data_IF_123716531682
#
_entry.id   IF_123716531682
#
_cell.length_a   1.000
_cell.length_b   1.000
_cell.length_c   1.000
_cell.angle_alpha   90.00
_cell.angle_beta   90.00
_cell.angle_gamma   90.00
#
_symmetry.space_group_name_H-M   'P 1'
#
loop_
_entity.id
_entity.type
_entity.pdbx_description
1 polymer ?
#
# COMPACT_ATOMS: atom_id res chain seq x y z
N UNK A 1 -20.84 -20.57 -4.84
CA UNK A 1 -19.90 -19.67 -4.13
C UNK A 1 -18.71 -19.81 -5.16
N UNK A 2 -18.19 -18.42 -5.30
CA UNK A 2 -17.08 -18.26 -6.30
C UNK A 2 -16.13 -19.12 -5.55
N UNK A 3 -15.17 -19.99 -6.18
CA UNK A 3 -13.84 -20.42 -5.53
C UNK A 3 -12.98 -19.21 -5.35
N UNK A 4 -11.93 -19.26 -4.17
CA UNK A 4 -11.02 -18.13 -4.00
C UNK A 4 -10.04 -18.18 -5.01
N UNK A 5 -9.73 -17.32 -6.12
CA UNK A 5 -8.63 -17.71 -7.62
C UNK A 5 -7.31 -18.19 -6.37
N UNK A 6 -6.95 -18.61 -7.02
CA UNK A 6 -5.17 -19.13 -6.60
C UNK A 6 -4.65 -17.87 -6.74
N UNK A 7 -3.95 -17.34 -6.18
CA UNK A 7 -3.20 -16.15 -6.03
C UNK A 7 -1.81 -16.31 -5.28
N UNK A 8 -0.87 -15.56 -5.70
CA UNK A 8 0.55 -15.93 -5.18
C UNK A 8 1.11 -14.33 -4.86
N UNK A 9 1.20 -14.24 -3.35
CA UNK A 9 1.42 -12.83 -3.32
C UNK A 9 3.60 -12.90 -3.20
N UNK A 10 4.01 -12.09 -3.74
CA UNK A 10 5.30 -11.94 -4.09
C UNK A 10 5.65 -10.70 -4.10
N UNK A 11 7.22 -10.74 -3.45
CA UNK A 11 7.64 -9.08 -4.25
C UNK A 11 7.73 -8.49 -5.63
N UNK A 12 7.28 -6.68 -5.87
CA UNK A 12 7.52 -6.73 -7.28
C UNK A 12 9.05 -7.25 -7.60
N UNK A 13 9.22 -7.26 -8.74
CA UNK A 13 10.55 -7.23 -10.18
C UNK A 13 10.21 -6.20 -10.90
N UNK A 14 11.48 -5.65 -11.20
CA UNK A 14 11.68 -4.44 -12.71
C UNK A 14 10.43 -5.09 -13.67
N UNK A 15 10.32 -6.22 -13.90
CA UNK A 15 9.56 -7.01 -14.72
C UNK A 15 7.98 -6.51 -14.83
N UNK A 16 7.19 -6.14 -13.58
CA UNK A 16 6.36 -6.19 -13.41
C UNK A 16 5.94 -4.22 -13.58
N UNK A 17 6.83 -3.68 -14.23
CA UNK A 17 7.16 -2.10 -13.75
C UNK A 17 5.34 -2.11 -14.90
N UNK A 18 5.10 -2.07 -15.79
CA UNK A 18 4.07 -2.14 -16.52
C UNK A 18 2.49 -1.93 -15.92
N UNK A 19 2.43 -3.50 -15.49
CA UNK A 19 1.41 -3.64 -14.72
C UNK A 19 1.44 -2.95 -13.55
N UNK A 20 2.20 -2.33 -12.77
CA UNK A 20 2.42 -1.67 -11.26
C UNK A 20 1.88 -0.92 -11.57
N UNK A 21 2.47 0.19 -12.40
CA UNK A 21 2.53 1.60 -13.30
C UNK A 21 0.96 1.76 -13.55
N UNK A 22 0.20 0.40 -14.04
CA UNK A 22 -0.95 0.96 -14.81
C UNK A 22 -2.04 0.71 -13.32
N UNK A 23 -1.64 -0.20 -12.30
CA UNK A 23 -2.64 -0.36 -10.83
C UNK A 23 -2.18 1.02 -10.46
N UNK A 24 -1.14 1.23 -10.07
CA UNK A 24 -0.90 2.88 -9.53
C UNK A 24 -1.88 4.21 -9.39
N UNK A 25 -1.36 3.87 -11.32
CA UNK A 25 -2.13 4.95 -12.44
C UNK A 25 -3.97 4.85 -11.68
N UNK A 26 -4.16 3.97 -11.16
CA UNK A 26 -6.03 3.26 -11.05
C UNK A 26 -5.93 3.96 -9.34
N UNK A 27 -5.10 3.41 -8.44
CA UNK A 27 -5.20 4.08 -7.11
C UNK A 27 -4.72 5.97 -7.03
N UNK A 28 -3.98 6.19 -7.74
CA UNK A 28 -3.37 7.53 -7.65
C UNK A 28 -3.86 8.58 -9.24
N UNK A 29 -5.12 8.82 -9.69
CA UNK A 29 -4.81 9.13 -10.90
C UNK A 29 -4.49 10.23 -10.97
N UNK A 30 -4.03 11.31 -10.17
CA UNK A 30 -3.88 12.22 -10.01
C UNK A 30 -1.97 12.79 -10.20
N UNK A 31 -1.70 11.42 -9.46
CA UNK A 31 -0.38 11.38 -9.62
C UNK A 31 0.22 11.56 -10.98
N UNK A 32 1.26 12.37 -11.50
CA UNK A 32 1.93 12.33 -12.57
C UNK A 32 2.65 11.07 -13.40
N UNK A 33 2.40 10.45 -14.49
CA UNK A 33 3.33 9.14 -14.20
C UNK A 33 4.57 9.07 -14.10
N UNK A 34 5.82 10.30 -14.48
CA UNK A 34 7.06 10.61 -13.75
C UNK A 34 6.78 10.23 -12.73
N UNK A 35 6.19 11.10 -11.67
CA UNK A 35 6.17 10.27 -10.17
C UNK A 35 6.44 9.36 -9.94
N UNK A 36 5.24 8.74 -10.17
CA UNK A 36 5.24 7.31 -10.66
C UNK A 36 6.24 6.74 -10.33
N UNK A 37 6.85 5.89 -11.74
CA UNK A 37 8.42 5.94 -12.28
C UNK A 37 9.12 6.37 -11.26
N UNK A 38 9.57 7.58 -10.73
CA UNK A 38 10.40 7.94 -9.83
C UNK A 38 10.15 7.22 -8.32
N UNK A 39 9.05 7.26 -8.01
CA UNK A 39 8.94 6.01 -6.84
C UNK A 39 9.18 4.79 -6.92
N UNK A 40 8.36 4.18 -8.33
CA UNK A 40 8.68 2.88 -8.49
C UNK A 40 10.22 2.37 -8.20
N UNK A 41 11.30 3.19 -8.79
CA UNK A 41 12.37 3.03 -8.80
C UNK A 41 13.41 3.12 -7.25
N UNK A 42 12.35 3.85 -6.81
CA UNK A 42 13.20 4.26 -4.97
C UNK A 42 12.74 2.74 -4.31
N UNK A 43 11.41 2.49 -4.58
CA UNK A 43 11.37 1.11 -3.92
C UNK A 43 11.71 -0.15 -4.38
N UNK A 44 12.13 -0.41 -6.09
CA UNK A 44 13.15 -1.23 -6.51
C UNK A 44 14.49 -1.08 -5.81
N UNK A 45 15.06 -0.15 -5.49
CA UNK A 45 16.37 0.11 -4.87
C UNK A 45 16.31 -0.24 -3.68
N UNK A 46 15.34 -0.01 -2.71
CA UNK A 46 15.15 -0.05 -1.50
C UNK A 46 13.98 -1.55 -0.87
N UNK A 47 14.39 -2.38 -0.99
CA UNK A 47 12.89 -3.97 -0.67
C UNK A 47 13.01 -3.77 0.85
N UNK A 48 14.32 -3.87 1.05
CA UNK A 48 14.61 -3.31 2.75
C UNK A 48 13.04 -2.85 3.40
N UNK A 49 13.26 -1.67 3.45
CA UNK A 49 12.77 0.15 3.94
C UNK A 49 11.45 0.30 3.37
N UNK A 50 11.51 -0.11 1.74
CA UNK A 50 10.21 0.31 0.94
C UNK A 50 9.97 -1.11 0.26
N UNK A 51 9.26 -2.26 1.06
CA UNK A 51 8.97 -3.49 0.10
C UNK A 51 7.74 -2.89 -0.85
N UNK A 52 7.38 -3.93 -1.55
CA UNK A 52 6.37 -3.79 -1.96
C UNK A 52 5.91 -5.07 -3.05
N UNK A 53 4.71 -5.06 -2.77
CA UNK A 53 4.19 -7.19 -3.59
C UNK A 53 3.01 -6.81 -4.34
N UNK A 54 3.09 -7.72 -4.97
CA UNK A 54 1.95 -8.85 -6.01
C UNK A 54 1.44 -9.58 -6.13
N UNK A 55 -0.09 -9.29 -6.03
CA UNK A 55 -0.91 -10.01 -6.35
C UNK A 55 -0.65 -11.07 -7.48
N UNK A 56 -0.15 -12.15 -7.66
CA UNK A 56 -0.25 -12.63 -9.22
C UNK A 56 -1.61 -13.90 -8.98
N UNK A 57 -2.41 -14.18 -10.26
CA UNK A 57 -3.51 -15.04 -10.20
C UNK A 57 -2.26 -16.32 -11.12
N UNK A 58 -2.52 -17.50 -11.03
CA UNK A 58 -2.30 -18.35 -11.76
C UNK A 58 -2.31 -18.48 -13.30
N UNK A 59 -3.00 -17.42 -13.94
CA UNK A 59 -2.79 -17.33 -14.96
C UNK A 59 -1.23 -16.09 -15.35
N UNK A 60 -1.13 -15.85 -14.37
CA UNK A 60 0.26 -14.89 -14.23
C UNK A 60 -0.18 -13.23 -14.15
N UNK A 61 -1.75 -13.06 -14.51
CA UNK A 61 -2.40 -11.71 -14.16
C UNK A 61 -2.05 -11.33 -13.07
N UNK A 62 -1.40 -9.45 -12.76
CA UNK A 62 -1.42 -8.99 -11.61
C UNK A 62 -2.74 -8.42 -11.15
N UNK A 63 -3.42 -8.87 -9.43
CA UNK A 63 -4.57 -8.90 -9.41
C UNK A 63 -4.80 -7.61 -8.48
N UNK A 64 -3.52 -7.17 -8.13
CA UNK A 64 -3.30 -6.14 -6.71
C UNK A 64 -1.90 -5.95 -6.68
N UNK A 65 -1.43 -5.18 -5.92
CA UNK A 65 -0.50 -4.54 -4.97
C UNK A 65 -0.68 -4.04 -3.72
N UNK A 66 0.27 -4.02 -2.98
CA UNK A 66 0.98 -3.10 -2.05
C UNK A 66 2.15 -3.06 -1.67
N UNK A 67 2.06 -1.37 -1.01
CA UNK A 67 3.52 -0.61 -1.06
C UNK A 67 3.43 -0.41 0.49
N UNK A 68 4.54 -0.57 1.32
CA UNK A 68 4.99 -0.50 2.58
C UNK A 68 6.01 0.24 2.27
N UNK A 69 6.29 0.86 3.73
CA UNK A 69 7.57 1.54 4.43
C UNK A 69 7.71 1.51 5.59
N UNK A 70 9.10 1.84 6.07
CA UNK A 70 9.14 1.82 7.30
C UNK A 70 9.16 3.29 7.47
N UNK A 71 8.75 3.87 8.41
CA UNK A 71 8.18 5.18 9.27
C UNK A 71 8.61 5.04 10.66
N UNK A 72 9.25 6.16 11.17
CA UNK A 72 9.78 6.41 12.46
C UNK A 72 8.60 6.47 13.71
N UNK A 73 7.31 7.12 13.04
CA UNK A 73 6.08 7.64 13.55
C UNK A 73 4.89 6.81 13.25
N UNK A 74 3.98 6.79 13.91
CA UNK A 74 2.75 6.91 13.48
C UNK A 74 1.38 7.30 14.47
N UNK A 75 0.41 7.59 13.98
CA UNK A 75 -0.68 7.78 15.18
C UNK A 75 -1.10 6.77 15.56
N UNK A 76 -1.32 6.29 17.37
CA UNK A 76 -1.53 5.10 17.64
C UNK A 76 -0.39 4.62 18.23
N UNK A 77 0.81 4.83 17.62
CA UNK A 77 1.74 3.79 18.54
C UNK A 77 2.89 5.03 18.96
N UNK A 78 2.90 5.89 18.14
CA UNK A 78 4.17 6.85 18.88
C UNK A 78 4.96 7.13 18.67
N UNK A 79 6.30 7.55 18.60
CA UNK A 79 7.96 7.76 18.14
C UNK A 79 8.36 6.05 17.92
N UNK A 80 8.11 5.39 17.22
CA UNK A 80 8.74 4.31 16.99
C UNK A 80 8.95 4.07 15.87
N UNK A 81 10.04 2.91 15.54
CA UNK A 81 9.56 2.42 14.20
C UNK A 81 8.83 1.57 13.73
N UNK A 82 8.34 1.53 13.15
CA UNK A 82 6.73 1.03 12.29
C UNK A 82 6.80 0.53 10.84
N UNK A 83 5.99 -0.57 10.71
CA UNK A 83 5.27 -1.01 9.38
C UNK A 83 4.43 0.22 9.02
N UNK A 84 4.49 0.86 7.29
CA UNK A 84 3.48 1.71 7.03
C UNK A 84 2.80 1.51 5.73
N UNK A 85 1.75 1.17 5.86
CA UNK A 85 1.09 0.88 4.42
C UNK A 85 0.08 2.04 3.57
N UNK A 86 1.29 2.28 2.68
CA UNK A 86 1.57 3.43 1.39
C UNK A 86 0.79 3.47 0.99
N UNK A 87 0.54 2.58 0.09
CA UNK A 87 -0.67 2.02 -0.93
C UNK A 87 -0.85 0.51 -0.98
N UNK A 88 -2.72 0.07 -1.41
CA UNK A 88 -3.32 -0.98 -1.61
C UNK A 88 -4.19 -0.71 -2.22
N UNK A 89 -4.11 -1.91 -3.33
CA UNK A 89 -5.15 -1.59 -4.65
C UNK A 89 -5.32 -3.15 -5.09
N UNK A 90 -6.47 -2.94 -4.98
CA UNK A 90 -6.63 -4.92 -5.81
C UNK A 90 -7.89 -4.36 -7.03
N UNK A 91 -7.57 -5.23 -8.33
CA UNK A 91 -8.58 -4.76 -9.46
C UNK A 91 -10.02 -4.98 -9.17
N UNK A 92 -10.80 -4.57 -9.65
CA UNK A 92 -12.01 -4.81 -9.21
C UNK A 92 -12.51 -6.04 -9.81
N UNK A 93 -12.29 -6.64 -10.47
CA UNK A 93 -12.85 -7.96 -10.44
C UNK A 93 -12.11 -9.45 -9.89
N UNK A 94 -10.92 -8.64 -8.85
CA UNK A 94 -9.93 -9.31 -8.07
C UNK A 94 -10.87 -9.33 -6.65
N UNK A 95 -11.74 -8.45 -6.47
CA UNK A 95 -12.11 -7.74 -5.14
C UNK A 95 -13.13 -8.60 -4.18
N UNK A 96 -13.01 -8.48 -2.93
CA UNK A 96 -13.73 -9.36 -1.91
C UNK A 96 -13.30 -10.92 -2.11
N UNK A 97 -12.26 -11.73 -2.58
CA UNK A 97 -11.76 -12.64 -2.78
C UNK A 97 -10.87 -12.75 -1.90
N UNK A 98 -10.60 -11.94 -1.10
CA UNK A 98 -9.00 -12.34 0.27
C UNK A 98 -7.78 -11.81 -0.43
N UNK A 99 -7.90 -11.24 -1.96
CA UNK A 99 -6.54 -10.64 -2.12
C UNK A 99 -6.41 -9.72 -1.67
N UNK A 100 -6.77 -8.92 -1.10
CA UNK A 100 -6.11 -7.29 -0.06
C UNK A 100 -5.82 -7.82 0.88
N UNK A 101 -6.60 -8.78 1.47
CA UNK A 101 -6.23 -9.25 2.88
C UNK A 101 -4.76 -10.13 2.89
N UNK A 102 -4.46 -11.23 1.92
CA UNK A 102 -3.40 -11.55 1.72
C UNK A 102 -1.97 -10.35 1.57
N UNK A 103 -2.46 -9.56 0.59
CA UNK A 103 -1.37 -8.74 0.57
C UNK A 103 -0.86 -8.18 2.25
N UNK A 104 -1.92 -7.20 2.89
CA UNK A 104 -1.74 -6.95 4.15
C UNK A 104 -0.94 -7.57 5.01
N UNK A 105 -1.58 -9.13 4.66
CA UNK A 105 -0.56 -10.20 5.57
C UNK A 105 0.82 -10.34 5.39
N UNK A 106 1.03 -10.30 3.86
CA UNK A 106 2.27 -10.10 3.63
C UNK A 106 3.38 -8.91 4.23
N UNK A 107 2.62 -8.19 4.59
CA UNK A 107 3.27 -6.90 4.65
C UNK A 107 3.46 -6.95 6.36
N UNK A 108 2.61 -7.08 6.94
CA UNK A 108 2.58 -7.00 8.35
C UNK A 108 4.01 -8.46 8.60
N UNK A 109 3.71 -9.51 7.72
CA UNK A 109 4.80 -10.54 7.90
C UNK A 109 6.10 -10.00 8.15
N UNK A 110 6.53 -8.80 7.19
CA UNK A 110 7.50 -8.73 7.14
C UNK A 110 7.74 -7.83 8.18
N UNK A 111 7.12 -6.78 8.74
CA UNK A 111 7.07 -5.60 10.07
C UNK A 111 7.20 -6.56 11.07
N UNK A 112 6.62 -7.65 11.35
CA UNK A 112 6.97 -8.53 12.89
C UNK A 112 8.52 -8.59 12.52
N UNK A 113 8.80 -9.68 10.87
CA UNK A 113 9.89 -9.87 10.62
C UNK A 113 11.48 -8.79 11.10
N UNK A 114 10.83 -7.90 11.08
CA UNK A 114 11.56 -6.70 11.41
C UNK A 114 11.69 -6.04 12.53
N UNK A 115 10.96 -7.06 13.73
CA UNK A 115 10.80 -6.22 14.51
C UNK A 115 9.89 -5.38 15.46
N UNK A 116 9.22 -4.40 14.26
CA UNK A 116 8.32 -3.45 14.20
C UNK A 116 7.18 -4.35 15.44
N UNK A 117 6.12 -3.62 16.25
CA UNK A 117 5.57 -4.09 16.81
C UNK A 117 4.01 -3.31 16.42
N UNK A 118 3.78 -2.65 15.13
CA UNK A 118 2.69 -2.01 14.77
C UNK A 118 2.91 -1.85 13.61
N UNK A 119 1.86 -1.72 12.65
CA UNK A 119 1.70 -1.54 11.83
C UNK A 119 0.15 -0.09 11.56
N UNK A 120 1.16 1.16 10.51
CA UNK A 120 0.40 2.24 10.56
C UNK A 120 -0.02 2.29 9.12
N UNK A 121 -1.30 3.13 8.95
CA UNK A 121 -2.16 3.27 7.72
C UNK A 121 -2.51 4.37 8.03
N UNK A 122 -2.97 5.04 6.77
CA UNK A 122 -4.25 6.05 6.39
C UNK A 122 -5.17 6.31 5.23
N UNK A 123 -6.24 7.10 4.88
CA UNK A 123 -6.84 6.94 4.21
C UNK A 123 -7.74 7.97 4.57
N UNK A 124 -8.32 8.58 3.17
CA UNK A 124 -8.81 10.12 3.41
C UNK A 124 -10.19 9.69 4.20
N UNK A 125 -11.17 10.56 4.67
CA UNK A 125 -12.15 10.23 5.36
C UNK A 125 -13.26 10.19 4.76
N UNK A 126 -13.76 10.35 3.26
CA UNK A 126 -14.45 9.87 2.23
C UNK A 126 -14.60 8.38 1.93
N UNK A 127 -13.28 8.04 1.95
CA UNK A 127 -12.91 6.51 1.48
C UNK A 127 -13.58 5.13 2.38
N UNK A 128 -14.72 5.43 2.45
CA UNK A 128 -15.66 4.18 3.39
C UNK A 128 -14.99 2.72 2.75
N UNK A 129 -15.00 2.52 1.48
CA UNK A 129 -14.58 1.30 1.30
C UNK A 129 -12.97 0.22 1.71
N UNK A 130 -12.23 1.93 1.46
CA UNK A 130 -10.63 1.58 2.38
C UNK A 130 -10.71 1.65 4.07
N UNK A 131 -12.25 2.32 4.79
CA UNK A 131 -11.96 2.36 6.07
C UNK A 131 -12.44 0.81 6.65
N UNK A 132 -13.70 0.32 5.74
CA UNK A 132 -14.41 -0.75 6.58
C UNK A 132 -13.06 -2.14 6.17
N UNK A 133 -12.44 -1.56 5.06
CA UNK A 133 -11.71 -2.81 4.84
C UNK A 133 -10.36 -3.14 5.71
N UNK A 134 -10.02 -1.65 6.08
CA UNK A 134 -8.67 -1.85 7.10
C UNK A 134 -9.22 -2.13 8.44
N UNK A 135 -10.73 -1.74 8.77
CA UNK A 135 -11.31 -2.46 10.29
C UNK A 135 -11.77 -3.74 10.04
N UNK A 136 -11.66 -4.68 8.93
CA UNK A 136 -12.10 -5.97 9.14
C UNK A 136 -10.60 -6.57 8.92
N UNK A 137 -9.51 -5.99 9.06
CA UNK A 137 -8.46 -6.71 8.81
C UNK A 137 -7.91 -6.30 10.46
N UNK A 138 -8.54 -5.35 11.71
CA UNK A 138 -8.35 -5.35 12.94
C UNK A 138 -7.37 -3.92 13.01
N UNK A 139 -7.44 -3.20 12.07
CA UNK A 139 -6.56 -1.54 12.06
C UNK A 139 -7.99 -0.85 12.54
N UNK A 140 -7.25 -0.11 14.04
CA UNK A 140 -8.38 0.71 14.76
C UNK A 140 -8.23 2.18 14.32
N UNK A 141 -9.29 3.36 13.67
CA UNK A 141 -8.94 4.29 13.96
C UNK A 141 -8.96 4.92 14.84
N UNK A 142 -7.54 5.40 14.85
CA UNK A 142 -7.23 6.52 15.86
C UNK A 142 -6.91 8.05 15.79
N UNK A 143 -7.66 8.37 14.94
CA UNK A 143 -7.69 9.92 14.61
C UNK A 143 -7.86 11.03 13.24
N UNK A 144 -8.29 11.87 13.20
CA UNK A 144 -8.39 12.54 11.99
C UNK A 144 -7.69 13.52 11.97
N UNK A 145 -6.90 13.74 10.51
CA UNK A 145 -6.61 15.12 10.98
C UNK A 145 -6.74 15.90 9.60
N UNK A 146 -6.82 17.51 9.72
CA UNK A 146 -6.92 18.52 8.53
C UNK A 146 -5.49 19.24 8.36
N UNK A 147 -5.89 19.10 7.12
CA UNK A 147 -4.31 19.12 6.85
C UNK A 147 -4.33 20.78 5.69
N UNK A 148 -3.33 21.88 5.92
CA UNK A 148 -3.07 23.42 6.11
C UNK A 148 -2.25 23.39 4.79
N UNK A 149 -2.13 23.77 4.09
CA UNK A 149 -1.07 24.77 3.37
C UNK A 149 -1.28 26.43 3.04
N UNK A 150 -0.42 26.96 3.01
CA UNK A 150 -0.06 28.17 2.19
C UNK A 150 1.10 28.71 1.21
N UNK A 151 1.00 29.00 0.63
CA UNK A 151 1.86 29.45 -0.50
C UNK A 151 2.46 30.72 0.09
N UNK A 152 4.35 30.76 0.07
CA UNK A 152 4.64 31.76 0.86
C UNK A 152 5.18 32.76 -0.53
N UNK A 153 5.20 33.90 -0.11
CA UNK A 153 5.80 34.87 -1.25
C UNK A 153 7.55 34.77 -1.30
N UNK A 154 7.70 34.38 -2.20
CA UNK A 154 8.94 34.35 -2.18
C UNK A 154 9.67 35.90 -2.84
N UNK A 155 10.80 36.18 -2.04
CA UNK A 155 11.81 36.72 -2.57
C UNK A 155 12.31 36.95 -3.97
N UNK A 156 11.99 38.05 -5.22
CA UNK A 156 12.24 37.98 -6.32
C UNK A 156 13.90 38.53 -6.02
#
# INVERSE_FOLDING_TARGET
>A
MKAKPDIKIRLVKKTDSNDWLAMRRALWPDCPPKKHRGEMAEILADKKDQPAWVAESLSGEPAGFLEAAVRNYADGAGRQDVGYLEGWYVKPKFRKMGVGRALVKAAEEWAVGRGFSHMGSDTWVGNMGSYKAHQAMGYKDVGRDIHFVKKLKTKS
#
